data_IF_685983370273
#
_entry.id   IF_685983370273
#
_cell.length_a   1.000
_cell.length_b   1.000
_cell.length_c   1.000
_cell.angle_alpha   90.00
_cell.angle_beta   90.00
_cell.angle_gamma   90.00
#
_symmetry.space_group_name_H-M   'P 1'
#
loop_
_entity.id
_entity.type
_entity.pdbx_description
1 polymer ?
#
# COMPACT_ATOMS: atom_id res chain seq x y z
N UNK A 1 5.71 15.10 -48.42
CA UNK A 1 5.08 16.42 -47.21
C UNK A 1 4.31 15.90 -46.10
N UNK A 2 3.43 15.04 -46.80
CA UNK A 2 2.02 14.69 -45.88
C UNK A 2 2.39 13.25 -44.64
N UNK A 3 3.39 12.88 -45.05
CA UNK A 3 4.17 11.64 -44.06
C UNK A 3 4.89 12.32 -42.79
N UNK A 4 5.52 13.47 -43.16
CA UNK A 4 6.00 14.46 -41.89
C UNK A 4 5.36 14.80 -40.92
N UNK A 5 3.99 15.73 -41.26
CA UNK A 5 3.31 15.75 -40.69
C UNK A 5 2.46 15.13 -39.20
N UNK A 6 2.85 13.56 -39.90
CA UNK A 6 2.04 12.17 -39.32
C UNK A 6 2.69 11.95 -38.53
N UNK A 7 4.36 11.65 -38.93
CA UNK A 7 5.30 11.87 -37.66
C UNK A 7 5.42 12.28 -36.85
N UNK A 8 5.18 13.74 -36.86
CA UNK A 8 5.68 14.66 -35.90
C UNK A 8 4.51 14.49 -34.81
N UNK A 9 2.88 14.57 -35.59
CA UNK A 9 1.97 14.28 -34.31
C UNK A 9 1.90 12.94 -33.58
N UNK A 10 2.88 11.94 -34.13
CA UNK A 10 2.73 10.52 -33.34
C UNK A 10 4.13 10.92 -32.42
N UNK A 11 5.18 11.38 -32.73
CA UNK A 11 6.39 11.90 -31.95
C UNK A 11 5.60 12.71 -30.25
N UNK A 12 4.87 14.31 -30.71
CA UNK A 12 3.89 14.48 -29.96
C UNK A 12 2.92 13.84 -28.98
N UNK A 13 2.66 13.04 -29.17
CA UNK A 13 1.88 11.94 -28.74
C UNK A 13 2.51 10.70 -27.44
N UNK A 14 3.69 10.48 -28.17
CA UNK A 14 4.70 9.55 -27.34
C UNK A 14 4.89 10.44 -25.89
N UNK A 15 5.62 11.63 -26.31
CA UNK A 15 6.07 12.21 -25.66
C UNK A 15 5.59 12.23 -24.23
N UNK A 16 3.42 12.40 -24.73
CA UNK A 16 2.67 12.94 -23.98
C UNK A 16 2.74 11.60 -22.68
N UNK A 17 2.48 10.52 -22.98
CA UNK A 17 2.47 9.40 -22.59
C UNK A 17 4.05 8.87 -22.01
N UNK A 18 5.45 9.34 -22.17
CA UNK A 18 6.39 9.07 -20.80
C UNK A 18 5.90 9.85 -19.76
N UNK A 19 5.71 11.33 -19.57
CA UNK A 19 5.25 11.45 -18.35
C UNK A 19 4.38 11.12 -17.83
N UNK A 20 3.19 10.22 -18.15
CA UNK A 20 2.74 9.82 -17.26
C UNK A 20 2.99 8.59 -16.63
N UNK A 21 3.80 8.33 -17.33
CA UNK A 21 4.75 6.81 -16.52
C UNK A 21 5.38 7.21 -15.62
N UNK A 22 6.43 8.50 -15.50
CA UNK A 22 7.24 8.38 -14.76
C UNK A 22 6.08 9.51 -13.43
N UNK A 23 5.44 9.66 -13.64
CA UNK A 23 4.31 10.08 -12.17
C UNK A 23 3.78 8.99 -11.50
N UNK A 24 3.45 7.33 -12.29
CA UNK A 24 3.30 6.10 -11.45
C UNK A 24 4.18 5.53 -11.25
N UNK A 25 5.13 5.71 -11.97
CA UNK A 25 6.51 5.09 -11.30
C UNK A 25 6.93 5.47 -9.68
N UNK A 26 6.65 7.17 -9.45
CA UNK A 26 6.89 7.32 -8.66
C UNK A 26 6.19 7.51 -7.22
N UNK A 27 5.10 6.90 -7.73
CA UNK A 27 3.52 6.65 -7.20
C UNK A 27 3.67 4.69 -6.33
N UNK A 28 4.29 4.30 -7.27
CA UNK A 28 4.64 2.80 -7.10
C UNK A 28 5.36 2.54 -6.21
N UNK A 29 6.60 3.07 -6.80
CA UNK A 29 8.01 2.81 -5.17
C UNK A 29 7.91 3.54 -3.97
N UNK A 30 6.66 4.26 -3.89
CA UNK A 30 6.29 4.50 -2.31
C UNK A 30 5.45 3.69 -1.72
N UNK A 31 4.80 3.43 -2.65
CA UNK A 31 3.47 2.19 -2.09
C UNK A 31 4.52 0.75 -1.77
N UNK A 32 5.10 0.39 -2.72
CA UNK A 32 6.25 -0.90 -2.75
C UNK A 32 7.62 -0.61 -1.46
N UNK A 33 7.64 0.52 -1.28
CA UNK A 33 8.77 0.54 0.05
C UNK A 33 7.87 0.31 1.52
N UNK A 34 6.36 0.82 1.31
CA UNK A 34 5.83 0.96 2.65
C UNK A 34 4.99 -0.59 2.84
N UNK A 35 4.72 -1.26 1.84
CA UNK A 35 4.25 -2.83 2.07
C UNK A 35 5.49 -3.58 2.13
N UNK A 36 7.04 -3.10 1.73
CA UNK A 36 8.16 -4.52 2.15
C UNK A 36 8.13 -3.70 3.70
N UNK A 37 7.97 -2.75 3.79
CA UNK A 37 7.71 -2.36 5.60
C UNK A 37 6.83 -3.46 6.83
N UNK A 38 5.78 -3.01 6.18
CA UNK A 38 4.83 -4.08 6.29
C UNK A 38 4.99 -5.35 6.56
N UNK A 39 5.57 -6.05 5.22
CA UNK A 39 5.29 -7.59 5.18
C UNK A 39 7.04 -7.68 6.14
N UNK A 40 7.82 -6.98 6.98
CA UNK A 40 8.61 -7.69 7.57
C UNK A 40 7.74 -7.94 9.12
N UNK A 41 6.45 -7.26 9.26
CA UNK A 41 5.90 -8.21 10.54
C UNK A 41 4.75 -9.36 9.98
N UNK A 42 4.99 -10.17 8.95
CA UNK A 42 4.57 -11.43 8.60
C UNK A 42 5.46 -12.51 9.13
N UNK A 43 4.88 -13.25 9.84
CA UNK A 43 5.58 -14.31 10.58
C UNK A 43 6.13 -13.73 12.43
N UNK A 44 5.87 -12.47 12.26
CA UNK A 44 6.02 -12.01 14.20
C UNK A 44 4.85 -12.08 15.12
N UNK A 45 5.00 -11.69 16.17
CA UNK A 45 4.08 -12.17 17.08
C UNK A 45 3.15 -10.94 17.06
N UNK A 46 2.08 -11.18 17.84
CA UNK A 46 1.39 -9.58 17.72
C UNK A 46 1.36 -8.81 18.44
N UNK A 47 2.10 -9.80 19.62
CA UNK A 47 2.90 -8.88 20.99
C UNK A 47 3.87 -7.84 19.96
N UNK A 48 4.76 -8.27 18.93
CA UNK A 48 5.75 -7.04 18.58
C UNK A 48 5.25 -6.51 17.78
N UNK A 49 4.09 -6.73 17.03
CA UNK A 49 3.15 -5.69 16.26
C UNK A 49 2.70 -4.56 17.12
N UNK A 50 2.16 -4.73 18.19
CA UNK A 50 1.87 -4.06 19.19
C UNK A 50 2.79 -2.71 19.91
N UNK A 51 3.98 -3.49 20.06
CA UNK A 51 5.06 -3.02 20.37
C UNK A 51 5.92 -2.04 19.30
N UNK A 52 5.78 -2.43 18.26
CA UNK A 52 5.97 -1.25 17.25
C UNK A 52 5.14 -0.13 16.59
N UNK A 53 3.80 -0.55 16.56
CA UNK A 53 2.94 0.19 16.14
C UNK A 53 1.85 0.70 17.06
N UNK A 54 1.75 0.18 18.15
CA UNK A 54 1.10 0.68 19.72
C UNK A 54 -0.15 -0.54 19.60
N UNK A 55 -1.19 -0.28 20.19
CA UNK A 55 -2.49 -0.54 20.70
C UNK A 55 -3.19 -0.54 18.65
N UNK A 56 -4.04 -1.76 18.82
CA UNK A 56 -4.86 -0.69 17.39
C UNK A 56 -5.66 -0.23 17.98
N UNK A 57 -6.48 0.57 16.79
CA UNK A 57 -7.59 1.45 17.02
C UNK A 57 -8.87 0.30 16.70
N UNK A 58 -9.04 -1.07 16.34
CA UNK A 58 -10.32 -1.93 16.47
C UNK A 58 -9.68 -2.74 16.26
N UNK A 59 -9.95 -4.16 16.82
CA UNK A 59 -9.87 -5.33 16.74
C UNK A 59 -11.16 -6.13 16.87
N UNK A 60 -11.49 -7.39 16.14
CA UNK A 60 -12.25 -7.70 15.80
C UNK A 60 -11.82 -10.01 15.49
N UNK A 61 -12.44 -10.54 16.02
CA UNK A 61 -12.90 -11.76 15.37
C UNK A 61 -13.09 -12.18 14.07
N UNK A 62 -12.74 -12.59 12.87
CA UNK A 62 -13.35 -12.86 11.37
C UNK A 62 -13.97 -14.47 11.92
N UNK A 63 -14.60 -14.45 10.66
CA UNK A 63 -15.58 -15.99 10.44
C UNK A 63 -14.47 -16.78 10.47
N UNK A 64 -13.19 -16.66 9.98
CA UNK A 64 -11.86 -18.11 9.78
C UNK A 64 -11.48 -18.23 11.27
N UNK A 65 -11.96 -17.14 12.85
CA UNK A 65 -11.39 -17.19 13.94
C UNK A 65 -9.81 -16.40 13.48
N UNK A 66 -9.45 -16.15 12.81
CA UNK A 66 -8.56 -14.73 13.31
C UNK A 66 -8.54 -13.22 13.32
N UNK A 67 -8.19 -12.64 13.96
CA UNK A 67 -7.78 -11.41 15.00
C UNK A 67 -7.84 -10.57 13.56
N UNK A 68 -8.44 -9.63 13.86
CA UNK A 68 -8.50 -8.13 12.83
C UNK A 68 -7.37 -6.88 13.26
N UNK A 69 -6.50 -6.31 13.47
CA UNK A 69 -6.19 -5.29 13.98
C UNK A 69 -6.25 -4.08 13.13
N UNK A 70 -7.11 -3.26 13.59
CA UNK A 70 -6.67 -1.99 12.35
C UNK A 70 -6.41 -0.84 12.71
N UNK A 71 -5.07 -0.36 12.58
CA UNK A 71 -4.78 1.06 12.67
C UNK A 71 -5.11 2.16 11.75
N UNK A 72 -5.69 3.29 12.31
CA UNK A 72 -6.31 4.25 11.45
C UNK A 72 -5.16 5.51 11.77
N UNK A 73 -4.52 5.94 10.59
CA UNK A 73 -3.60 6.92 10.78
C UNK A 73 -4.06 8.13 9.59
N UNK A 74 -3.59 9.61 9.75
CA UNK A 74 -3.87 11.02 8.82
C UNK A 74 -2.88 11.18 8.44
N UNK A 75 -2.44 10.97 7.02
CA UNK A 75 -1.22 11.48 6.06
C UNK A 75 -1.83 12.86 5.36
N UNK A 76 -1.44 13.72 5.86
CA UNK A 76 -1.90 14.98 4.98
C UNK A 76 -3.37 15.37 4.62
N UNK A 77 -3.53 15.04 5.92
CA UNK A 77 -5.33 15.28 5.68
C UNK A 77 -6.08 13.60 5.19
N UNK A 78 -5.57 13.00 4.71
CA UNK A 78 -6.04 11.60 3.78
C UNK A 78 -6.16 10.43 5.20
N UNK A 79 -7.44 9.94 4.85
CA UNK A 79 -7.27 8.65 5.96
C UNK A 79 -6.48 7.60 6.09
N UNK A 80 -5.60 6.99 6.09
CA UNK A 80 -5.19 5.67 5.66
C UNK A 80 -5.32 4.66 6.70
N UNK A 81 -6.02 3.64 6.63
CA UNK A 81 -5.89 1.89 6.96
C UNK A 81 -4.82 1.42 6.89
N UNK A 82 -4.58 0.65 7.71
CA UNK A 82 -4.08 -0.51 7.98
C UNK A 82 -4.38 -1.74 8.27
N UNK A 83 -4.47 -2.85 8.02
CA UNK A 83 -5.57 -3.91 8.54
C UNK A 83 -4.24 -5.27 8.66
N UNK A 84 -4.15 -5.86 9.94
CA UNK A 84 -3.51 -6.94 9.92
C UNK A 84 -4.14 -8.03 10.36
N UNK A 85 -3.95 -9.12 9.88
CA UNK A 85 -4.88 -10.23 10.21
C UNK A 85 -3.89 -11.25 10.64
N UNK A 86 -4.20 -11.93 11.96
CA UNK A 86 -3.86 -12.47 13.24
C UNK A 86 -4.57 -13.75 13.64
N UNK A 87 -3.59 -14.86 13.33
CA UNK A 87 -3.91 -15.98 12.99
C UNK A 87 -4.12 -16.66 14.99
N UNK A 88 -4.86 -17.86 15.26
CA UNK A 88 -5.25 -18.40 16.56
C UNK A 88 -3.87 -18.33 17.48
N UNK A 89 -2.98 -18.84 16.98
CA UNK A 89 -1.40 -18.53 17.43
C UNK A 89 -1.39 -17.55 17.60
N UNK A 90 -1.40 -16.25 17.54
CA UNK A 90 -1.09 -14.48 17.53
C UNK A 90 0.01 -14.13 16.67
N UNK A 91 0.19 -14.76 15.72
CA UNK A 91 1.02 -14.59 14.05
C UNK A 91 0.73 -14.11 13.19
N UNK A 92 1.02 -12.96 12.92
CA UNK A 92 0.78 -11.82 11.81
C UNK A 92 1.09 -12.96 10.63
N UNK A 93 -0.64 -12.83 9.41
CA UNK A 93 0.14 -14.06 8.69
C UNK A 93 -0.40 -13.00 7.37
N UNK A 94 -0.90 -11.76 7.41
CA UNK A 94 -1.93 -11.31 6.00
C UNK A 94 -1.54 -9.43 6.73
N UNK A 95 -1.35 -8.55 5.58
CA UNK A 95 -1.93 -7.40 6.10
C UNK A 95 -2.33 -6.42 4.64
N UNK A 96 -3.10 -5.77 4.56
CA UNK A 96 -3.68 -4.91 3.55
C UNK A 96 -3.53 -3.25 4.26
N UNK A 97 -3.46 -2.51 3.62
CA UNK A 97 -3.26 -1.12 3.23
C UNK A 97 -4.27 -0.20 2.58
N UNK A 98 -4.77 0.01 2.68
CA UNK A 98 -5.70 1.34 2.38
C UNK A 98 -5.89 2.68 2.36
N UNK A 99 -5.52 3.64 1.51
CA UNK A 99 -5.27 5.14 1.61
C UNK A 99 -3.94 6.05 2.00
N UNK A 100 -2.92 4.66 1.90
CA UNK A 100 -1.63 5.06 2.53
C UNK A 100 -0.87 5.17 1.44
N UNK A 101 -0.04 6.29 1.04
CA UNK A 101 1.12 7.06 0.13
C UNK A 101 2.65 7.06 0.59
#
# INVERSE_FOLDING_TARGET
MKNLKILFTIFFIFLFVSRCQTVKQKTDAAIQKENKKLSEFIGQSASKLQKELGKPDEDFENEKGNFIFIYNTKKYGFPCERRFEINPDKLVIGFASNGCF
#
